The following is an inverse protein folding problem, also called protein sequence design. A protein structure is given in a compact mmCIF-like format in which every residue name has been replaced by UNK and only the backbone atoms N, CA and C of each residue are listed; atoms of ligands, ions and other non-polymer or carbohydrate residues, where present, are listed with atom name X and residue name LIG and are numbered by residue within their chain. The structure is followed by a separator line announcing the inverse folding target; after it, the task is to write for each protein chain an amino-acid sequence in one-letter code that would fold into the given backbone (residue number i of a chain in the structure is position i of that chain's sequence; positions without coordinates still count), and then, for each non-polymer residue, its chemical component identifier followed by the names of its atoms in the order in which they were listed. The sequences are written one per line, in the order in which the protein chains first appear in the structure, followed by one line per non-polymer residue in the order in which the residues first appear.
data_IF_520512075666
#
_entry.id   IF_520512075666
#
_cell.length_a   1.000
_cell.length_b   1.000
_cell.length_c   1.000
_cell.angle_alpha   90.00
_cell.angle_beta   90.00
_cell.angle_gamma   90.00
#
_symmetry.space_group_name_H-M   'P 1'
#
loop_
_entity.id
_entity.type
_entity.pdbx_description
1 polymer ?
#
# COMPACT_ATOMS: atom_id res chain seq x y z
N UNK A 1 9.21 -3.29 2.61
CA UNK A 1 8.11 -4.21 3.94
C UNK A 1 9.49 -4.75 4.33
N UNK A 2 9.31 -4.04 5.74
CA UNK A 2 10.71 -3.71 6.71
C UNK A 2 10.47 -5.88 7.83
N UNK A 3 8.90 -6.40 7.42
CA UNK A 3 9.15 -7.49 8.29
C UNK A 3 8.76 -7.43 9.18
N UNK A 4 8.22 -6.34 10.07
CA UNK A 4 8.11 -5.93 11.11
C UNK A 4 5.75 -6.56 11.70
N UNK A 5 5.63 -7.24 12.53
CA UNK A 5 4.65 -6.91 13.31
C UNK A 5 4.36 -6.30 14.22
N UNK A 6 3.19 -6.03 14.44
CA UNK A 6 1.91 -6.37 13.38
C UNK A 6 1.90 -5.28 12.31
N UNK A 7 1.38 -5.66 11.72
CA UNK A 7 0.90 -4.62 10.27
C UNK A 7 -0.89 -4.21 9.80
N UNK A 8 -0.95 -2.83 9.64
CA UNK A 8 -1.91 -2.36 9.37
C UNK A 8 -2.29 -2.24 7.90
N UNK A 9 -3.72 -2.30 7.53
CA UNK A 9 -4.61 -2.39 5.95
C UNK A 9 -3.85 -0.94 5.85
N UNK A 10 -2.65 -0.68 4.54
CA UNK A 10 -2.76 0.63 3.59
C UNK A 10 -3.19 0.74 2.50
N UNK A 11 -4.60 1.69 2.86
CA UNK A 11 -5.00 2.37 1.20
C UNK A 11 -3.86 2.75 0.26
N UNK A 12 -4.40 2.42 -0.94
CA UNK A 12 -3.55 3.45 -2.03
C UNK A 12 -3.99 4.99 -2.12
N UNK A 13 -2.81 5.72 -2.10
CA UNK A 13 -2.89 7.04 -2.52
C UNK A 13 -3.58 7.56 -3.47
N UNK A 14 -3.57 6.92 -5.03
CA UNK A 14 -3.51 7.43 -6.02
C UNK A 14 -4.90 7.61 -6.08
N UNK A 15 -5.22 8.44 -7.25
CA UNK A 15 -6.77 9.07 -7.65
C UNK A 15 -6.75 8.11 -8.77
N UNK A 16 -5.89 7.51 -9.55
CA UNK A 16 -6.57 6.60 -10.19
C UNK A 16 -6.85 5.28 -9.63
N UNK A 17 -7.35 5.02 -8.48
CA UNK A 17 -7.35 3.88 -7.49
C UNK A 17 -8.79 4.60 -6.84
N UNK A 18 -9.43 5.35 -7.27
CA UNK A 18 -10.28 6.25 -6.70
C UNK A 18 -10.14 7.16 -5.87
N UNK A 19 -8.91 6.89 -4.84
CA UNK A 19 -8.63 8.35 -3.87
C UNK A 19 -9.18 9.67 -3.98
N UNK A 20 -9.82 10.19 -3.16
CA UNK A 20 -10.09 11.96 -3.25
C UNK A 20 -11.69 12.28 -2.51
N UNK A 21 -11.40 13.36 -2.72
CA UNK A 21 -13.02 14.02 -2.46
C UNK A 21 -13.66 13.05 -1.03
N UNK A 22 -12.59 13.07 -0.36
CA UNK A 22 -13.25 12.51 1.23
C UNK A 22 -13.29 10.82 1.03
N UNK A 23 -13.35 10.35 -0.37
CA UNK A 23 -13.01 8.88 -0.45
C UNK A 23 -11.76 7.77 -0.36
N UNK A 24 -12.22 7.10 0.48
CA UNK A 24 -10.77 5.99 0.44
C UNK A 24 -11.31 5.14 -0.64
N UNK A 25 -9.76 4.74 -1.46
CA UNK A 25 -9.44 3.60 -2.10
C UNK A 25 -10.16 2.35 -2.09
N UNK A 26 -10.56 1.41 -3.23
CA UNK A 26 -11.10 0.37 -2.92
C UNK A 26 -10.13 -0.32 -2.15
N UNK A 27 -10.95 -1.51 -1.34
CA UNK A 27 -10.32 -2.74 -0.28
C UNK A 27 -9.33 -3.36 -1.04
N UNK A 28 -9.67 -3.66 -2.40
CA UNK A 28 -8.51 -4.21 -3.16
C UNK A 28 -7.15 -3.34 -3.49
N UNK A 29 -6.84 -2.32 -2.94
CA UNK A 29 -6.13 -1.33 -3.49
C UNK A 29 -5.60 -1.38 -2.13
N UNK A 30 -4.89 -2.41 -1.25
CA UNK A 30 -4.80 -2.28 0.20
C UNK A 30 -3.43 -3.26 0.35
N UNK A 31 -2.30 -2.43 0.70
CA UNK A 31 -1.02 -3.62 1.14
C UNK A 31 -0.90 -3.92 2.58
N UNK A 32 -0.39 -4.19 3.27
CA UNK A 32 0.41 -4.84 4.87
C UNK A 32 1.43 -3.77 4.89
N UNK A 33 1.21 -2.99 5.86
CA UNK A 33 2.40 -2.02 6.35
C UNK A 33 2.50 -1.81 7.72
N UNK A 34 3.57 -2.18 8.39
CA UNK A 34 3.78 -1.48 9.84
C UNK A 34 3.58 0.04 9.99
N UNK A 35 3.09 0.22 11.33
CA UNK A 35 2.66 1.46 11.24
C UNK A 35 3.29 2.50 11.12
N UNK A 36 4.78 2.48 11.48
CA UNK A 36 5.71 3.47 11.00
C UNK A 36 5.74 3.83 9.44
N UNK A 37 5.86 2.66 8.70
CA UNK A 37 6.21 2.87 7.01
C UNK A 37 4.76 3.32 6.34
N UNK A 38 3.74 3.02 7.24
CA UNK A 38 2.14 3.06 7.11
C UNK A 38 2.08 4.89 7.22
N UNK A 39 2.73 5.47 8.11
CA UNK A 39 2.40 6.92 8.03
C UNK A 39 3.36 7.38 6.98
N UNK A 40 4.50 6.72 7.04
CA UNK A 40 5.79 7.67 6.40
C UNK A 40 5.12 7.39 4.70
N UNK A 41 4.50 6.82 4.17
CA UNK A 41 3.86 6.55 3.06
C UNK A 41 2.57 7.71 2.37
N UNK A 42 1.75 7.23 3.89
CA UNK A 42 0.46 8.31 3.89
C UNK A 42 0.58 9.45 4.04
N UNK A 43 2.22 10.61 4.34
CA UNK A 43 2.62 11.71 4.42
C UNK A 43 3.76 12.00 3.33
N UNK A 44 4.07 10.97 3.15
CA UNK A 44 4.70 10.92 1.65
C UNK A 44 6.46 11.91 2.46
N UNK A 45 6.53 11.28 3.55
CA UNK A 45 7.90 11.82 4.80
C UNK A 45 9.15 11.56 3.99
N UNK A 46 8.81 10.06 3.30
CA UNK A 46 10.53 9.53 2.62
C UNK A 46 10.55 9.27 0.99
N UNK A 47 9.57 9.65 0.26
CA UNK A 47 9.73 9.62 -1.06
C UNK A 47 8.92 10.53 -1.79
N UNK A 48 8.95 11.10 -2.84
CA UNK A 48 7.91 11.80 -3.79
C UNK A 48 6.32 10.68 -3.86
N UNK A 49 5.45 11.51 -4.38
CA UNK A 49 4.43 10.99 -4.84
C UNK A 49 4.67 10.36 -6.03
N UNK A 50 5.63 10.54 -7.39
CA UNK A 50 5.38 9.40 -8.12
C UNK A 50 5.96 8.24 -7.39
N UNK A 51 7.59 8.35 -6.95
CA UNK A 51 8.17 7.25 -6.06
C UNK A 51 6.89 6.95 -5.72
N UNK A 52 6.63 7.08 -4.89
CA UNK A 52 4.99 6.31 -3.58
C UNK A 52 3.89 5.60 -4.61
N UNK A 53 3.73 6.08 -6.07
CA UNK A 53 3.01 5.52 -7.03
C UNK A 53 3.53 4.34 -7.04
N UNK A 54 5.02 4.32 -7.95
CA UNK A 54 5.57 3.22 -8.42
C UNK A 54 5.62 2.13 -7.21
N UNK A 55 6.56 2.60 -6.01
CA UNK A 55 6.47 1.63 -4.97
C UNK A 55 5.14 1.12 -4.30
N UNK A 56 3.93 1.15 -4.43
CA UNK A 56 2.56 1.23 -3.72
C UNK A 56 2.51 -0.18 -5.15
N UNK A 57 2.72 0.39 -6.44
CA UNK A 57 2.20 -0.83 -7.18
C UNK A 57 3.14 -1.88 -7.61
N UNK A 58 4.33 -1.75 -6.94
CA UNK A 58 5.24 -3.10 -6.94
C UNK A 58 5.03 -3.71 -5.39
N UNK A 59 4.64 -2.94 -4.23
CA UNK A 59 4.24 -3.58 -3.17
C UNK A 59 2.58 -4.59 -3.22
N UNK A 60 2.09 -3.68 -3.90
CA UNK A 60 0.51 -4.28 -4.41
C UNK A 60 0.51 -5.54 -5.19
N UNK A 61 1.47 -5.91 -5.95
CA UNK A 61 1.53 -7.13 -6.92
C UNK A 61 2.23 -8.03 -6.13
N UNK A 62 3.22 -7.72 -5.04
CA UNK A 62 3.80 -8.74 -4.10
C UNK A 62 2.57 -9.06 -3.38
N UNK A 63 1.72 -8.27 -2.83
CA UNK A 63 -0.06 -8.90 -1.72
C UNK A 63 -0.12 -9.78 -2.92
N UNK A 64 -0.89 -9.28 -3.86
CA UNK A 64 -1.77 -10.35 -4.64
C UNK A 64 -1.27 -11.66 -4.76
N UNK A 65 0.64 -11.36 -5.24
CA UNK A 65 1.02 -12.97 -5.43
C UNK A 65 1.18 -13.80 -4.12
N UNK A 66 0.74 -13.34 -2.82
CA UNK A 66 0.77 -13.96 -1.61
C UNK A 66 -0.44 -14.06 -1.38
N UNK A 67 -1.23 -13.49 -1.35
CA UNK A 67 -2.82 -13.75 -1.26
C UNK A 67 -2.89 -14.43 -2.62
N UNK A 68 -2.57 -15.36 -3.60
CA UNK A 68 -3.08 -16.33 -4.36
C UNK A 68 -2.11 -17.26 -4.41
N UNK A 69 -1.27 -17.04 -3.28
CA UNK A 69 -0.02 -18.11 -3.67
C UNK A 69 -1.07 -19.67 -2.86
N UNK A 70 -0.54 -21.12 -3.68
CA UNK A 70 -1.29 -22.15 -3.31
C UNK A 70 -0.24 -22.97 -2.62
N UNK A 71 -0.28 -23.46 -1.68
CA UNK A 71 0.83 -24.19 -1.10
C UNK A 71 0.06 -25.29 -1.93
N UNK A 72 0.65 -25.88 -2.73
CA UNK A 72 1.00 -27.32 -3.29
C UNK A 72 1.16 -28.57 -2.45
#
# INVERSE_FOLDING_TARGET
MCGRTPVDAAHSNQGAHNKGMGLKACDSKTIPLCRQHHIEYDQLLTMTRDQAVIWFDAMLEKTERMLNFKDD
#
